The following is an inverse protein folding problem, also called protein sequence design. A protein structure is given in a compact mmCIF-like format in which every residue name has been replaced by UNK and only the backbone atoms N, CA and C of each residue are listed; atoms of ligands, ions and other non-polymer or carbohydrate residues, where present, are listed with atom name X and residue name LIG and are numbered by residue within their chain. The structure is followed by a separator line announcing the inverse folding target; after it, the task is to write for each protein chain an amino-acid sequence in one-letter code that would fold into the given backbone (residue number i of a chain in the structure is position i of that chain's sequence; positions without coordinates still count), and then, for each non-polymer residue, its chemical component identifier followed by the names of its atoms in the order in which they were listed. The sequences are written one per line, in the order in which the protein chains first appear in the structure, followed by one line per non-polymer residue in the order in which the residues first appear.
data_IF_247831022664
#
_entry.id   IF_247831022664
#
_cell.length_a   1.000
_cell.length_b   1.000
_cell.length_c   1.000
_cell.angle_alpha   90.00
_cell.angle_beta   90.00
_cell.angle_gamma   90.00
#
_symmetry.space_group_name_H-M   'P 1'
#
loop_
_entity.id
_entity.type
_entity.pdbx_description
1 polymer ?
#
# COMPACT_ATOMS: atom_id res chain seq x y z
N UNK A 1 -6.55 -10.53 20.29
CA UNK A 1 -5.27 -9.96 20.04
C UNK A 1 -5.35 -8.84 19.51
N UNK A 2 -4.69 -7.55 19.68
CA UNK A 2 -4.36 -6.56 18.57
C UNK A 2 -4.33 -7.29 17.49
N UNK A 3 -4.18 -6.09 16.06
CA UNK A 3 -3.80 -6.32 15.38
C UNK A 3 -2.09 -5.79 14.97
N UNK A 4 -1.45 -7.20 14.08
CA UNK A 4 -0.15 -6.70 13.76
C UNK A 4 0.37 -5.50 12.49
N UNK A 5 1.25 -5.23 12.76
CA UNK A 5 1.71 -4.40 11.54
C UNK A 5 2.21 -5.29 10.68
N UNK A 6 1.66 -5.10 9.11
CA UNK A 6 2.12 -5.79 8.42
C UNK A 6 3.77 -5.80 7.50
N UNK A 7 4.38 -6.73 6.93
CA UNK A 7 6.02 -6.14 6.08
C UNK A 7 6.19 -5.12 5.53
N UNK A 8 4.85 -4.14 4.80
CA UNK A 8 4.97 -3.04 3.94
C UNK A 8 5.51 -1.77 4.92
N UNK A 9 4.61 -2.22 6.03
CA UNK A 9 4.95 -1.00 7.00
C UNK A 9 5.49 -1.08 7.95
N UNK A 10 5.91 -2.68 8.20
CA UNK A 10 7.18 -2.80 9.56
C UNK A 10 8.74 -1.95 8.32
N UNK A 11 9.05 -2.58 7.06
CA UNK A 11 9.81 -1.71 6.77
C UNK A 11 9.61 -0.52 6.06
N UNK A 12 8.55 0.33 6.28
CA UNK A 12 8.59 1.77 5.96
C UNK A 12 9.41 2.23 7.54
N UNK A 13 8.54 1.74 8.62
CA UNK A 13 9.14 2.26 9.81
C UNK A 13 10.62 2.19 9.99
N UNK A 14 11.43 0.79 9.69
CA UNK A 14 12.75 0.23 9.72
C UNK A 14 13.52 1.52 8.75
N UNK A 15 13.26 1.47 7.49
CA UNK A 15 13.32 2.87 6.49
C UNK A 15 13.63 4.21 7.29
N UNK A 16 12.90 4.62 7.81
CA UNK A 16 12.53 5.91 9.06
C UNK A 16 13.66 5.97 9.97
N UNK A 17 13.49 4.82 10.81
CA UNK A 17 13.47 5.12 11.86
C UNK A 17 15.72 4.93 11.85
N UNK A 18 16.04 3.89 10.76
CA UNK A 18 17.34 3.54 11.14
C UNK A 18 18.05 2.51 11.77
N UNK A 19 18.84 1.76 11.34
CA UNK A 19 19.50 0.75 12.02
C UNK A 19 20.47 1.16 12.97
N UNK A 20 21.13 1.61 14.62
CA UNK A 20 21.78 1.57 15.12
C UNK A 20 22.64 0.01 15.89
N UNK A 21 23.01 -0.71 15.72
CA UNK A 21 23.30 -1.69 15.96
C UNK A 21 24.26 -1.67 17.46
N UNK A 22 24.73 -0.51 17.71
CA UNK A 22 25.67 -0.36 18.54
C UNK A 22 24.95 0.67 19.44
N UNK A 23 24.79 0.80 20.92
CA UNK A 23 24.20 1.52 21.77
C UNK A 23 24.98 3.46 21.70
N UNK A 24 23.83 4.36 21.96
CA UNK A 24 24.78 5.86 21.22
C UNK A 24 23.73 6.57 21.90
N UNK A 25 24.22 7.70 22.53
CA UNK A 25 23.57 8.75 22.93
C UNK A 25 22.72 9.66 21.85
N UNK A 26 21.54 10.07 22.04
CA UNK A 26 20.84 10.96 21.38
C UNK A 26 20.90 12.31 21.31
N UNK A 27 20.52 13.47 20.80
CA UNK A 27 20.22 14.79 20.93
C UNK A 27 19.63 15.23 22.30
N UNK A 28 18.86 14.54 22.76
CA UNK A 28 18.29 14.65 24.76
C UNK A 28 19.55 13.92 25.47
N UNK A 29 20.45 13.39 24.66
CA UNK A 29 21.73 12.31 25.63
C UNK A 29 20.96 11.22 26.58
N UNK A 30 20.20 10.22 25.60
CA UNK A 30 18.90 8.90 26.20
C UNK A 30 20.17 8.17 25.76
N UNK A 31 20.29 7.20 25.98
CA UNK A 31 20.68 5.49 25.63
C UNK A 31 19.93 5.46 24.42
N UNK A 32 20.18 5.34 23.51
CA UNK A 32 19.07 4.75 22.24
C UNK A 32 19.84 3.27 21.33
N UNK A 33 19.28 1.98 20.70
CA UNK A 33 19.76 1.46 20.18
C UNK A 33 18.55 1.04 19.49
N UNK A 34 19.49 -0.03 18.01
CA UNK A 34 18.21 -0.16 16.96
C UNK A 34 17.34 0.72 16.49
N UNK A 35 16.32 0.55 16.29
CA UNK A 35 15.34 1.32 15.58
C UNK A 35 14.98 2.29 16.21
N UNK A 36 15.27 3.02 17.45
CA UNK A 36 15.37 4.33 18.64
C UNK A 36 14.57 3.44 19.75
N UNK A 37 14.91 2.03 19.99
CA UNK A 37 14.64 1.71 21.44
C UNK A 37 15.33 2.23 22.50
N UNK A 38 14.81 2.67 23.74
CA UNK A 38 15.34 2.95 25.05
C UNK A 38 14.80 2.02 26.21
N UNK A 39 15.78 2.08 27.09
CA UNK A 39 15.44 1.70 28.64
C UNK A 39 13.99 2.20 29.01
N UNK A 40 13.37 3.12 28.44
CA UNK A 40 12.04 3.67 29.09
C UNK A 40 10.75 3.25 28.01
N UNK A 41 11.38 2.41 27.26
CA UNK A 41 10.24 1.72 26.25
C UNK A 41 9.96 0.17 26.64
N UNK A 42 10.84 -0.11 27.74
CA UNK A 42 10.77 -1.41 28.22
C UNK A 42 12.13 -2.55 27.87
N UNK A 43 11.56 -3.97 28.35
CA UNK A 43 13.08 -4.22 28.13
C UNK A 43 13.16 -4.47 26.47
N UNK A 44 14.97 -4.12 26.12
CA UNK A 44 16.23 -4.65 26.70
C UNK A 44 16.26 -3.07 27.61
N UNK A 45 16.93 -3.48 28.90
CA UNK A 45 17.33 -2.38 29.04
C UNK A 45 18.58 -1.98 28.67
N UNK A 46 19.14 -0.30 27.62
CA UNK A 46 20.48 0.15 26.95
C UNK A 46 20.98 0.17 27.89
N UNK A 47 22.11 -0.44 28.02
CA UNK A 47 23.32 0.49 28.74
C UNK A 47 24.26 0.85 27.82
N UNK A 48 25.43 1.53 28.21
CA UNK A 48 26.54 1.76 27.32
C UNK A 48 27.36 0.82 27.16
N UNK A 49 27.70 0.62 25.50
CA UNK A 49 28.79 -0.25 24.98
C UNK A 49 27.57 -1.62 24.52
N UNK A 50 26.79 -1.68 24.55
CA UNK A 50 25.79 -2.63 24.03
C UNK A 50 25.21 -2.71 22.66
N UNK A 51 25.71 -4.08 22.41
CA UNK A 51 25.82 -4.16 20.94
C UNK A 51 24.53 -5.43 20.35
N UNK A 52 23.75 -5.06 19.56
CA UNK A 52 22.68 -6.25 19.24
C UNK A 52 23.28 -6.50 17.62
N UNK A 53 22.40 -7.37 17.05
CA UNK A 53 22.32 -7.91 15.59
C UNK A 53 20.86 -7.40 15.19
N UNK A 54 21.42 -7.52 14.12
CA UNK A 54 20.30 -6.67 12.97
C UNK A 54 18.69 -7.59 13.51
N UNK A 55 18.79 -9.14 13.64
CA UNK A 55 17.24 -9.56 14.15
C UNK A 55 16.49 -9.45 15.34
N UNK A 56 17.60 -9.00 16.47
CA UNK A 56 17.28 -8.44 17.34
C UNK A 56 17.10 -7.17 17.65
N UNK A 57 17.54 -6.17 16.76
CA UNK A 57 16.83 -4.81 16.15
C UNK A 57 15.51 -4.77 16.12
N UNK A 58 15.46 -5.80 14.82
CA UNK A 58 14.06 -6.06 14.08
C UNK A 58 12.61 -6.65 15.18
N UNK A 59 13.40 -7.71 16.43
CA UNK A 59 12.24 -8.04 17.28
C UNK A 59 11.99 -7.03 18.51
N UNK A 60 12.75 -6.32 18.81
CA UNK A 60 13.06 -5.45 19.68
C UNK A 60 11.86 -4.01 19.27
N UNK A 61 11.84 -3.90 18.15
CA UNK A 61 11.10 -2.76 17.33
C UNK A 61 10.21 -3.37 17.11
N UNK A 62 9.39 -4.90 16.80
CA UNK A 62 8.14 -5.31 16.58
C UNK A 62 7.56 -4.79 17.78
N UNK A 63 8.37 -5.46 19.13
CA UNK A 63 7.92 -5.06 20.62
C UNK A 63 7.63 -3.64 21.08
N UNK A 64 8.45 -2.77 20.66
CA UNK A 64 8.13 -1.11 20.56
C UNK A 64 7.25 -0.92 20.03
N UNK A 65 6.77 -1.63 18.38
CA UNK A 65 5.57 -1.20 18.04
C UNK A 65 4.12 -1.61 18.91
N UNK A 66 3.83 -2.13 19.79
CA UNK A 66 2.78 -3.55 19.75
C UNK A 66 2.04 -2.53 21.05
N UNK A 67 2.51 -0.95 21.59
CA UNK A 67 1.69 -0.26 22.51
C UNK A 67 1.10 1.02 21.15
N UNK A 68 2.00 1.17 20.31
CA UNK A 68 1.05 1.42 19.04
C UNK A 68 -0.20 0.98 18.23
N UNK A 69 -0.27 -0.09 17.88
CA UNK A 69 -0.74 -0.94 17.61
C UNK A 69 -1.75 -1.26 18.39
N UNK A 70 -1.72 -1.48 19.58
CA UNK A 70 -2.80 -1.33 20.28
C UNK A 70 -3.58 0.31 20.48
N UNK A 71 -2.86 0.95 20.52
CA UNK A 71 -3.28 2.11 20.23
C UNK A 71 -4.31 2.77 18.92
N UNK A 72 -3.39 2.28 17.99
CA UNK A 72 -4.11 2.59 16.64
C UNK A 72 -5.79 1.79 16.79
N UNK A 73 -5.33 0.86 17.00
CA UNK A 73 -7.21 -0.17 16.96
C UNK A 73 -7.62 0.31 18.01
N UNK A 74 -7.97 0.77 19.13
CA UNK A 74 -8.47 1.21 20.31
C UNK A 74 -8.90 2.72 19.71
N UNK A 75 -8.36 3.58 19.02
CA UNK A 75 -9.02 5.27 18.34
C UNK A 75 -9.08 5.12 17.33
N UNK A 76 -8.76 4.28 16.34
CA UNK A 76 -9.66 4.02 15.01
C UNK A 76 -10.95 3.36 15.04
N UNK A 77 -12.14 3.89 14.73
CA UNK A 77 -13.68 3.67 14.70
C UNK A 77 -14.22 3.29 13.27
N UNK A 78 -13.55 3.21 12.38
CA UNK A 78 -13.81 2.58 10.98
C UNK A 78 -13.07 1.12 10.61
N UNK A 79 -13.38 0.52 9.85
CA UNK A 79 -12.71 -0.74 9.34
C UNK A 79 -11.14 0.04 8.67
N UNK A 80 -10.27 0.15 8.31
CA UNK A 80 -8.93 -0.09 7.85
C UNK A 80 -8.21 -1.16 7.13
N UNK A 81 -7.83 -0.92 5.55
CA UNK A 81 -6.85 -2.11 5.18
C UNK A 81 -5.73 -2.62 6.21
N UNK A 82 -5.04 -3.48 5.59
CA UNK A 82 -3.28 -3.48 6.45
C UNK A 82 -2.36 -2.65 6.44
N UNK A 83 -2.48 -2.22 5.07
CA UNK A 83 -1.13 -0.40 4.80
C UNK A 83 -2.09 0.44 5.41
N UNK A 84 -3.38 0.60 5.85
CA UNK A 84 -3.90 1.59 5.87
C UNK A 84 -3.62 1.51 7.43
N UNK A 85 -4.03 0.60 8.36
CA UNK A 85 -3.50 0.75 9.99
C UNK A 85 -1.86 0.67 10.11
N UNK A 86 -1.49 -0.14 8.96
CA UNK A 86 0.12 0.08 9.11
C UNK A 86 0.99 1.93 8.47
N UNK A 87 0.43 2.33 8.23
CA UNK A 87 0.37 3.91 8.04
C UNK A 87 0.47 4.51 8.81
N UNK A 88 -0.95 4.53 9.91
CA UNK A 88 -1.34 5.37 11.17
C UNK A 88 -0.12 4.71 12.29
N UNK A 89 -0.03 3.00 11.89
CA UNK A 89 1.16 3.16 13.01
C UNK A 89 2.54 3.55 13.21
N UNK A 90 2.95 3.61 11.78
CA UNK A 90 4.19 4.55 11.88
C UNK A 90 4.25 5.91 12.06
N UNK A 91 3.06 6.39 11.56
CA UNK A 91 2.27 8.02 11.69
C UNK A 91 2.69 8.10 13.16
N UNK A 92 2.03 7.23 14.35
CA UNK A 92 1.95 7.17 15.73
C UNK A 92 3.21 6.85 16.29
N UNK A 93 4.03 6.10 15.90
CA UNK A 93 4.99 6.25 16.44
C UNK A 93 6.19 7.15 16.07
N UNK A 94 6.04 7.63 14.95
CA UNK A 94 7.28 8.65 15.02
C UNK A 94 6.85 10.17 16.07
N UNK A 95 4.93 10.77 16.17
CA UNK A 95 4.67 11.30 16.48
C UNK A 95 4.35 11.73 17.65
N UNK A 96 3.77 10.34 18.03
CA UNK A 96 3.00 10.15 19.47
C UNK A 96 1.58 10.60 19.53
N UNK A 97 1.08 11.32 18.83
CA UNK A 97 0.13 12.49 18.31
C UNK A 97 -1.12 11.92 17.68
N UNK A 98 -1.76 10.40 17.46
CA UNK A 98 -2.51 10.20 16.04
C UNK A 98 -3.96 10.52 17.19
N UNK A 99 -4.19 10.35 18.37
CA UNK A 99 -5.27 10.84 19.57
C UNK A 99 -5.12 12.08 19.28
N UNK A 100 -4.70 13.07 19.12
CA UNK A 100 -4.96 14.65 18.82
C UNK A 100 -5.32 15.22 17.85
N UNK A 101 -5.06 14.26 16.51
CA UNK A 101 -4.68 14.93 15.18
C UNK A 101 -6.40 14.89 14.45
N UNK A 102 -5.98 15.81 13.82
CA UNK A 102 -7.29 16.40 12.79
C UNK A 102 -7.66 15.17 12.08
N UNK A 103 -6.69 14.24 11.64
CA UNK A 103 -6.60 13.25 10.84
C UNK A 103 -7.44 12.02 11.59
N UNK A 104 -7.31 11.75 12.41
CA UNK A 104 -8.03 10.36 13.10
C UNK A 104 -9.50 10.84 13.29
N UNK A 105 -9.93 12.43 13.58
CA UNK A 105 -11.32 12.97 13.82
C UNK A 105 -11.71 12.67 12.72
N UNK A 106 -11.30 13.11 11.13
CA UNK A 106 -11.91 12.89 9.88
C UNK A 106 -12.16 11.42 9.69
N UNK A 107 -10.95 10.87 10.11
CA UNK A 107 -11.33 9.14 9.74
C UNK A 107 -12.20 8.61 10.30
N UNK A 108 -12.42 8.69 11.32
CA UNK A 108 -13.59 8.17 12.48
C UNK A 108 -14.71 8.80 12.03
N UNK A 109 -14.85 9.81 10.98
CA UNK A 109 -16.11 10.31 10.49
C UNK A 109 -16.38 9.43 9.03
N UNK A 110 -15.69 8.32 8.97
CA UNK A 110 -15.57 8.29 7.38
C UNK A 110 -14.78 8.67 6.56
N UNK A 111 -13.98 9.62 6.46
CA UNK A 111 -13.63 10.70 6.02
C UNK A 111 -11.69 10.00 5.32
N UNK A 112 -11.97 8.76 4.72
CA UNK A 112 -10.71 8.47 4.30
C UNK A 112 -9.54 9.00 3.51
N UNK A 113 -10.30 9.47 2.35
CA UNK A 113 -9.67 11.13 1.25
C UNK A 113 -9.06 11.63 1.95
N UNK A 114 -9.31 12.16 3.01
CA UNK A 114 -8.77 13.43 4.29
C UNK A 114 -7.00 12.77 4.53
N UNK A 115 -6.75 11.68 4.99
CA UNK A 115 -5.75 10.78 5.46
C UNK A 115 -4.40 11.34 4.87
N UNK A 116 -4.30 11.18 3.25
CA UNK A 116 -3.05 11.74 3.15
C UNK A 116 -2.74 13.27 3.27
N UNK A 117 -3.61 13.82 3.31
CA UNK A 117 -3.75 15.41 3.30
C UNK A 117 -3.69 16.22 4.87
N UNK A 118 -4.34 15.06 5.76
CA UNK A 118 -4.02 15.29 6.94
C UNK A 118 -2.28 15.07 7.67
N UNK A 119 -1.78 14.26 7.25
CA UNK A 119 -0.66 13.73 7.69
C UNK A 119 0.49 14.83 7.01
N UNK A 120 0.22 15.19 5.77
CA UNK A 120 1.32 16.18 5.22
C UNK A 120 1.17 17.64 6.37
N UNK A 121 -0.18 17.47 6.91
CA UNK A 121 0.42 18.91 8.06
C UNK A 121 1.32 18.49 9.05
N UNK A 122 1.54 17.33 9.80
CA UNK A 122 2.83 16.57 10.07
C UNK A 122 4.35 16.82 9.79
N UNK A 123 4.80 17.71 9.40
CA UNK A 123 5.80 18.31 8.19
C UNK A 123 6.75 19.59 9.46
N UNK A 124 6.55 19.51 10.54
CA UNK A 124 7.38 20.96 11.55
C UNK A 124 7.84 20.43 12.11
N UNK A 125 9.22 20.37 12.77
CA UNK A 125 9.63 20.33 14.07
C UNK A 125 10.34 21.76 14.40
N UNK A 126 9.84 21.98 15.40
CA UNK A 126 11.05 23.57 15.85
C UNK A 126 10.10 24.62 15.40
N UNK A 127 9.02 24.21 14.89
CA UNK A 127 8.19 25.55 13.78
C UNK A 127 8.66 25.90 12.08
N UNK A 128 9.56 24.74 12.06
CA UNK A 128 10.38 24.61 10.89
C UNK A 128 9.77 23.77 10.14
N UNK A 129 9.59 23.70 8.72
CA UNK A 129 9.23 22.33 7.93
C UNK A 129 10.19 21.89 7.89
N UNK A 130 10.50 20.30 8.02
CA UNK A 130 11.56 19.43 7.80
C UNK A 130 11.39 18.29 6.69
N UNK A 131 12.10 18.72 5.81
CA UNK A 131 12.18 17.77 4.07
C UNK A 131 12.43 16.08 4.66
N UNK A 132 12.97 15.77 5.58
CA UNK A 132 12.64 14.21 6.02
C UNK A 132 11.11 13.90 6.02
N UNK A 133 10.41 14.91 7.38
CA UNK A 133 9.40 14.61 7.59
C UNK A 133 8.08 14.68 6.98
N UNK A 134 8.47 15.39 5.52
CA UNK A 134 7.86 15.77 4.17
C UNK A 134 7.29 14.37 3.49
N UNK A 135 9.20 13.44 3.46
CA UNK A 135 9.10 12.57 2.81
C UNK A 135 8.57 11.48 3.11
N UNK A 136 8.79 11.64 5.03
CA UNK A 136 8.16 10.44 5.70
C UNK A 136 6.78 10.14 5.69
N UNK A 137 5.93 11.62 5.24
CA UNK A 137 4.35 11.92 5.86
C UNK A 137 4.28 11.79 4.06
N UNK A 138 4.74 11.69 3.40
CA UNK A 138 4.50 11.26 1.57
C UNK A 138 4.66 9.96 1.44
N UNK A 139 5.59 9.27 2.00
CA UNK A 139 6.07 7.69 2.36
C UNK A 139 4.67 6.99 3.12
N UNK A 140 4.12 7.49 4.43
CA UNK A 140 3.08 7.14 4.95
C UNK A 140 1.71 7.37 3.92
N UNK A 141 1.57 8.25 3.52
CA UNK A 141 0.16 8.56 2.18
C UNK A 141 0.27 7.50 1.49
N UNK A 142 2.01 7.48 0.51
CA UNK A 142 1.79 6.28 -0.63
C UNK A 142 1.13 4.80 0.17
N UNK A 143 1.85 4.60 1.53
CA UNK A 143 1.36 3.29 2.50
C UNK A 143 -0.06 3.27 2.38
N UNK A 144 -0.90 4.30 2.89
CA UNK A 144 -1.71 4.11 2.75
C UNK A 144 -2.57 4.03 1.84
N UNK A 145 -2.33 4.63 0.56
CA UNK A 145 -2.75 4.25 -0.94
C UNK A 145 -3.29 3.12 -1.62
N UNK A 146 -1.66 2.31 -0.57
CA UNK A 146 -1.25 1.01 -1.86
C UNK A 146 -2.54 0.08 -1.07
N UNK A 147 -3.22 -0.48 -2.12
CA UNK A 147 -4.33 -1.38 -1.93
C UNK A 147 -5.41 -0.77 -1.38
N UNK A 148 -5.80 0.61 -2.28
CA UNK A 148 -7.09 1.14 -2.40
C UNK A 148 -7.76 0.01 -3.52
N UNK A 149 -7.31 -0.59 -3.56
CA UNK A 149 -8.15 -1.66 -4.81
C UNK A 149 -8.86 -2.71 -3.21
N UNK A 150 -10.05 -2.31 -2.92
CA UNK A 150 -10.89 -2.58 -2.20
C UNK A 150 -11.31 -4.07 -1.88
N UNK A 151 -11.13 -4.74 -1.09
CA UNK A 151 -11.13 -6.36 -1.04
C UNK A 151 -13.03 -5.80 -1.26
N UNK A 152 -13.50 -6.45 -2.25
CA UNK A 152 -15.15 -6.29 -2.49
C UNK A 152 -15.48 -6.83 -1.20
N UNK A 153 -16.12 -6.28 -0.07
CA UNK A 153 -17.39 -6.76 0.84
C UNK A 153 -18.33 -7.15 -0.32
N UNK A 154 -18.71 -8.41 -0.55
CA UNK A 154 -19.42 -8.39 -0.98
C UNK A 154 -20.99 -8.23 -0.68
N UNK A 155 -21.62 -7.18 -1.40
CA UNK A 155 -23.27 -7.04 -0.69
C UNK A 155 -23.58 -8.18 -1.94
N UNK A 156 -23.91 -8.82 -1.30
CA UNK A 156 -25.12 -9.92 -1.69
C UNK A 156 -25.95 -9.03 -2.81
N UNK A 157 -25.83 -9.00 -4.38
CA UNK A 157 -27.45 -8.30 -4.95
C UNK A 157 -28.34 -9.26 -5.12
N UNK A 158 -29.04 -8.60 -4.07
CA UNK A 158 -30.46 -8.90 -4.28
C UNK A 158 -31.14 -8.77 -5.40
N UNK A 159 -30.82 -10.34 -6.31
CA UNK A 159 -31.11 -10.22 -7.96
C UNK A 159 -32.61 -10.36 -7.90
N UNK A 160 -34.11 -9.30 -7.91
CA UNK A 160 -34.60 -9.23 -8.55
C UNK A 160 -34.42 -8.28 -9.18
N UNK A 161 -34.31 -8.88 -10.59
CA UNK A 161 -34.06 -8.54 -12.14
C UNK A 161 -35.50 -9.08 -12.47
N UNK A 162 -36.51 -8.52 -12.72
CA UNK A 162 -37.99 -9.18 -13.42
C UNK A 162 -37.10 -9.88 -15.32
N UNK A 163 -37.17 -10.54 -15.72
CA UNK A 163 -36.74 -10.82 -17.15
C UNK A 163 -37.69 -10.86 -18.34
N UNK A 164 -37.81 -9.09 -18.56
CA UNK A 164 -38.85 -9.12 -19.26
C UNK A 164 -37.91 -7.49 -20.95
N UNK A 165 -37.29 -7.10 -19.98
CA UNK A 165 -37.03 -5.75 -20.74
C UNK A 165 -35.56 -5.57 -21.61
N UNK A 166 -35.09 -6.54 -22.03
CA UNK A 166 -33.73 -6.78 -22.58
C UNK A 166 -33.55 -6.96 -24.32
N UNK A 167 -35.46 -6.76 -25.08
CA UNK A 167 -35.59 -7.39 -26.36
C UNK A 167 -36.15 -6.43 -26.78
N UNK A 168 -35.34 -5.04 -26.60
CA UNK A 168 -35.55 -3.96 -27.76
C UNK A 168 -34.93 -2.99 -28.43
N UNK A 169 -33.58 -3.35 -28.20
CA UNK A 169 -32.33 -2.04 -29.01
C UNK A 169 -31.20 -3.34 -30.16
N UNK A 170 -32.12 -3.48 -31.66
CA UNK A 170 -31.05 -4.02 -32.34
C UNK A 170 -32.12 -4.72 -33.52
N UNK A 171 -32.88 -3.54 -34.20
CA UNK A 171 -33.25 -4.60 -35.50
C UNK A 171 -33.16 -3.23 -36.57
N UNK A 172 -32.38 -3.19 -37.64
CA UNK A 172 -32.76 -2.93 -38.93
C UNK A 172 -31.84 -2.67 -39.62
N UNK A 173 -31.86 -3.97 -40.69
CA UNK A 173 -30.90 -3.18 -42.34
C UNK A 173 -29.71 -3.82 -41.88
N UNK A 174 -29.26 -4.95 -42.72
CA UNK A 174 -29.74 -5.38 -44.17
C UNK A 174 -29.01 -7.01 -44.67
N UNK A 175 -30.23 -7.66 -45.24
CA UNK A 175 -30.13 -8.88 -46.16
C UNK A 175 -29.00 -10.30 -45.34
N UNK A 176 -29.99 -10.99 -45.09
CA UNK A 176 -30.00 -12.55 -45.69
C UNK A 176 -29.11 -13.44 -45.94
N UNK A 177 -28.85 -14.80 -45.31
CA UNK A 177 -28.62 -16.36 -45.55
C UNK A 177 -28.79 -16.94 -44.54
N UNK A 178 -28.98 -18.22 -44.71
CA UNK A 178 -30.02 -19.01 -43.92
C UNK A 178 -28.58 -20.08 -43.36
N UNK A 179 -29.22 -20.35 -42.18
CA UNK A 179 -28.79 -21.42 -41.13
C UNK A 179 -27.76 -22.70 -42.00
N UNK A 180 -26.63 -22.74 -41.54
CA UNK A 180 -26.10 -24.46 -41.46
C UNK A 180 -24.92 -24.38 -40.32
N UNK A 181 -24.97 -24.83 -39.66
CA UNK A 181 -24.02 -25.52 -38.53
C UNK A 181 -22.70 -26.57 -39.36
N UNK A 182 -21.36 -25.97 -39.21
CA UNK A 182 -20.87 -26.78 -40.29
C UNK A 182 -19.53 -27.58 -39.07
N UNK A 183 -18.80 -28.47 -39.03
CA UNK A 183 -17.90 -28.98 -38.25
C UNK A 183 -16.89 -27.81 -38.23
N UNK A 184 -16.98 -27.71 -36.63
CA UNK A 184 -15.44 -26.76 -36.19
C UNK A 184 -13.99 -27.38 -36.68
N UNK A 185 -12.95 -26.58 -37.73
CA UNK A 185 -12.11 -26.71 -38.08
C UNK A 185 -10.88 -26.68 -36.78
N UNK A 186 -9.69 -28.73 -36.40
CA UNK A 186 -9.48 -28.30 -35.34
C UNK A 186 -8.15 -27.22 -35.57
N UNK A 187 -8.20 -26.50 -36.43
CA UNK A 187 -6.79 -25.01 -36.34
C UNK A 187 -7.46 -24.32 -35.44
N UNK A 188 -8.86 -24.48 -35.63
CA UNK A 188 -9.26 -22.77 -34.64
C UNK A 188 -9.16 -23.13 -32.92
N UNK A 189 -9.74 -24.70 -32.54
CA UNK A 189 -9.86 -25.01 -31.61
C UNK A 189 -8.14 -24.84 -30.53
N UNK A 190 -7.03 -25.31 -31.70
CA UNK A 190 -5.72 -25.26 -31.51
C UNK A 190 -5.29 -23.98 -30.97
N UNK A 191 -5.62 -22.23 -32.08
CA UNK A 191 -5.50 -21.32 -31.60
C UNK A 191 -5.87 -20.94 -30.50
N UNK A 192 -6.96 -21.02 -29.48
CA UNK A 192 -7.98 -20.88 -28.45
C UNK A 192 -7.03 -21.58 -26.94
N UNK A 193 -6.76 -22.86 -27.47
CA UNK A 193 -5.73 -23.51 -26.75
C UNK A 193 -4.50 -23.07 -26.37
N UNK A 194 -3.83 -22.55 -27.42
CA UNK A 194 -2.24 -21.91 -27.48
C UNK A 194 -2.80 -20.47 -26.52
N UNK A 195 -3.21 -19.97 -27.06
CA UNK A 195 -3.58 -18.42 -26.37
C UNK A 195 -3.71 -18.76 -24.77
N UNK A 196 -4.54 -19.87 -24.11
CA UNK A 196 -4.74 -19.90 -22.75
C UNK A 196 -3.38 -20.82 -22.09
N UNK A 197 -2.53 -21.23 -22.95
CA UNK A 197 -0.83 -21.95 -22.25
C UNK A 197 -0.32 -20.52 -22.48
N UNK A 198 -0.05 -19.88 -23.43
CA UNK A 198 0.92 -18.82 -23.26
C UNK A 198 0.83 -17.84 -22.39
N UNK A 199 -0.65 -17.49 -21.73
CA UNK A 199 -1.00 -16.80 -20.32
C UNK A 199 -0.72 -17.05 -18.93
N UNK A 200 -0.85 -18.49 -18.98
CA UNK A 200 -0.22 -19.43 -17.97
C UNK A 200 1.48 -19.25 -17.58
N UNK A 201 2.48 -19.04 -18.59
CA UNK A 201 3.44 -19.32 -18.61
C UNK A 201 4.58 -18.26 -18.60
N UNK A 202 4.07 -16.64 -18.01
CA UNK A 202 4.84 -15.61 -17.54
C UNK A 202 5.56 -14.81 -18.43
N UNK A 203 5.91 -15.52 -20.02
CA UNK A 203 6.21 -14.60 -20.68
C UNK A 203 5.96 -13.80 -21.87
N UNK A 204 3.94 -13.29 -21.02
CA UNK A 204 3.78 -12.49 -21.69
C UNK A 204 4.19 -10.92 -21.17
N UNK A 205 4.55 -11.21 -19.90
CA UNK A 205 4.98 -9.73 -19.23
C UNK A 205 6.35 -9.34 -19.88
N UNK A 206 7.31 -10.48 -20.60
CA UNK A 206 8.67 -9.80 -21.64
C UNK A 206 8.15 -9.39 -22.77
N UNK A 207 7.22 -10.09 -23.32
CA UNK A 207 6.93 -8.94 -24.57
C UNK A 207 6.00 -7.71 -24.44
N UNK A 208 5.13 -7.36 -23.11
CA UNK A 208 4.82 -6.08 -22.19
C UNK A 208 5.70 -5.42 -22.73
N UNK A 209 6.89 -5.68 -21.83
CA UNK A 209 8.11 -5.01 -21.63
C UNK A 209 9.14 -4.72 -22.71
N UNK A 210 8.78 -5.58 -23.99
CA UNK A 210 9.44 -5.25 -25.05
C UNK A 210 8.96 -3.79 -25.93
N UNK A 211 7.11 -4.11 -25.61
CA UNK A 211 6.30 -3.43 -26.48
C UNK A 211 6.84 -2.00 -26.20
N UNK A 212 6.77 -1.83 -24.80
CA UNK A 212 6.86 -0.64 -24.41
C UNK A 212 8.41 0.06 -24.48
N UNK A 213 9.27 -0.82 -24.17
CA UNK A 213 10.55 -0.08 -24.56
C UNK A 213 10.43 0.61 -25.94
N UNK A 214 10.17 -0.49 -26.91
CA UNK A 214 10.18 0.08 -28.29
C UNK A 214 9.00 1.11 -28.68
N UNK A 215 7.47 1.30 -27.75
CA UNK A 215 6.85 2.28 -27.87
C UNK A 215 7.44 3.99 -27.40
N UNK A 216 8.58 3.55 -25.52
CA UNK A 216 9.25 4.46 -25.81
C UNK A 216 10.30 5.11 -26.40
N UNK A 217 11.26 4.28 -26.77
CA UNK A 217 12.18 4.51 -28.03
C UNK A 217 11.79 5.52 -29.19
N UNK A 218 10.68 4.93 -29.36
CA UNK A 218 9.88 5.56 -30.99
C UNK A 218 9.47 7.10 -30.31
N UNK A 219 8.60 6.77 -29.12
CA UNK A 219 8.18 8.67 -28.87
C UNK A 219 9.34 9.57 -28.92
N UNK A 220 10.43 8.62 -28.09
CA UNK A 220 12.15 9.36 -27.74
C UNK A 220 12.54 10.48 -29.22
N UNK A 221 12.33 9.06 -30.23
CA UNK A 221 12.75 10.16 -31.54
C UNK A 221 12.09 10.88 -31.76
N UNK A 222 10.85 10.36 -31.87
CA UNK A 222 9.41 11.40 -32.42
C UNK A 222 9.36 13.09 -31.90
N UNK A 223 9.60 13.23 -30.58
CA UNK A 223 10.25 14.56 -29.78
C UNK A 223 11.30 15.28 -29.85
N UNK A 224 12.42 14.62 -30.70
CA UNK A 224 13.60 14.97 -31.10
C UNK A 224 13.33 15.94 -32.37
N UNK A 225 12.51 15.28 -33.17
CA UNK A 225 12.38 15.59 -35.10
C UNK A 225 11.33 16.92 -35.18
N UNK A 226 10.11 17.12 -33.63
CA UNK A 226 9.39 18.25 -33.29
C UNK A 226 10.26 19.30 -33.37
N UNK A 227 10.34 20.18 -34.71
CA UNK A 227 10.71 21.80 -33.95
C UNK A 227 10.29 22.26 -32.82
#
# INVERSE_FOLDING_TARGET
MARRINAAGLSLVKQWEGLRTTAYRDVASVLTIGYGHTSAAGAPKVTPGMTIGGIEAERILKADLAKFEARVERLVKVPLTDNQFAALVSFDFNTGALDKSTLLKKLNKGDYAAVPVELMKWVNAGGKKINGLVNRRAAEAGLWAKGDFVSSNYVPATTAANKTDVATIGGAGAAGAAATIGPVIPEVTKAITDQQDELSSGQWVRVAIATIIIGLTLWGVYRKIKP
#
